data_IF_170414303028
#
_entry.id   IF_170414303028
#
_cell.length_a   1.000
_cell.length_b   1.000
_cell.length_c   1.000
_cell.angle_alpha   90.00
_cell.angle_beta   90.00
_cell.angle_gamma   90.00
#
_symmetry.space_group_name_H-M   'P 1'
#
loop_
_entity.id
_entity.type
_entity.pdbx_description
1 polymer ?
#
# COMPACT_ATOMS: atom_id res chain seq x y z
N UNK A 1 -33.19 -6.44 3.38
CA UNK A 1 -32.50 -7.11 2.79
C UNK A 1 -31.23 -6.77 3.78
N UNK A 2 -30.61 -7.86 4.00
CA UNK A 2 -29.66 -8.16 5.29
C UNK A 2 -28.16 -7.24 4.50
N UNK A 3 -27.78 -6.23 4.95
CA UNK A 3 -26.08 -5.82 4.84
C UNK A 3 -25.16 -6.39 5.76
N UNK A 4 -24.79 -7.92 6.00
CA UNK A 4 -24.16 -8.17 7.12
C UNK A 4 -22.94 -8.70 6.39
N UNK A 5 -22.13 -8.67 5.20
CA UNK A 5 -21.67 -9.21 4.68
C UNK A 5 -20.10 -7.81 4.19
N UNK A 6 -20.64 -6.75 4.29
CA UNK A 6 -19.28 -5.79 4.45
C UNK A 6 -18.28 -5.67 5.58
N UNK A 7 -16.80 -5.94 5.21
CA UNK A 7 -16.16 -5.35 6.11
C UNK A 7 -15.89 -4.52 7.15
N UNK A 8 -15.82 -4.61 8.33
CA UNK A 8 -16.04 -3.04 9.12
C UNK A 8 -15.15 -2.44 8.76
N UNK A 9 -15.26 -1.19 8.61
CA UNK A 9 -13.83 -0.29 8.16
C UNK A 9 -12.94 -0.02 8.83
N UNK A 10 -11.89 -0.02 8.22
CA UNK A 10 -10.34 -0.61 9.70
C UNK A 10 -10.58 1.40 10.21
N UNK A 11 -9.89 0.72 11.42
CA UNK A 11 -9.97 1.66 12.51
C UNK A 11 -8.93 3.14 11.99
N UNK A 12 -8.21 2.64 10.99
CA UNK A 12 -7.33 3.77 10.77
C UNK A 12 -7.88 4.83 9.55
N UNK A 13 -8.93 4.07 8.69
CA UNK A 13 -9.55 4.92 7.77
C UNK A 13 -11.02 5.73 8.31
N UNK A 14 -11.62 4.88 9.55
CA UNK A 14 -12.41 5.90 10.33
C UNK A 14 -11.74 7.32 10.98
N UNK A 15 -10.22 7.61 11.24
CA UNK A 15 -9.88 8.26 11.56
C UNK A 15 -9.00 9.18 10.84
N UNK A 16 -9.64 9.09 9.28
CA UNK A 16 -8.68 9.91 7.76
C UNK A 16 -9.87 11.28 7.84
N UNK A 17 -9.95 12.19 7.89
CA UNK A 17 -10.86 13.23 7.19
C UNK A 17 -11.21 13.05 5.49
N UNK A 18 -10.24 12.85 4.88
CA UNK A 18 -10.10 13.08 3.58
C UNK A 18 -10.78 11.61 3.24
N UNK A 19 -11.78 11.76 2.39
CA UNK A 19 -12.45 10.64 1.48
C UNK A 19 -12.03 9.91 1.02
N UNK A 20 -12.00 8.89 1.52
CA UNK A 20 -11.60 7.51 0.77
C UNK A 20 -12.42 7.08 -0.28
N UNK A 21 -12.13 6.52 -1.09
CA UNK A 21 -12.58 5.95 -2.34
C UNK A 21 -12.43 4.53 -2.64
N UNK A 22 -13.22 3.91 -1.90
CA UNK A 22 -12.78 2.05 -1.51
C UNK A 22 -13.29 1.53 -3.17
N UNK A 23 -12.66 0.31 -3.51
CA UNK A 23 -12.67 -0.43 -4.33
C UNK A 23 -13.95 -1.53 -3.73
N UNK A 24 -14.35 -2.66 -3.87
CA UNK A 24 -14.80 -3.91 -3.47
C UNK A 24 -13.85 -4.78 -2.76
N UNK A 25 -14.03 -5.16 -1.99
CA UNK A 25 -13.39 -6.22 -1.06
C UNK A 25 -12.78 -6.83 -1.57
N UNK A 26 -11.37 -7.31 -0.91
CA UNK A 26 -10.89 -8.32 -2.01
C UNK A 26 -11.30 -10.01 -1.72
N UNK A 27 -11.59 -10.75 -2.55
CA UNK A 27 -12.20 -12.19 -2.19
C UNK A 27 -10.82 -12.84 -1.09
N UNK A 28 -11.49 -13.56 -0.43
CA UNK A 28 -10.17 -14.75 0.31
C UNK A 28 -9.38 -15.81 -0.62
N UNK A 29 -9.78 -15.88 -1.68
CA UNK A 29 -9.19 -16.58 -2.41
C UNK A 29 -8.00 -15.94 -3.42
N UNK A 30 -8.07 -14.25 -3.54
CA UNK A 30 -6.95 -13.33 -3.97
C UNK A 30 -6.28 -12.61 -2.88
N UNK A 31 -6.46 -12.80 -1.56
CA UNK A 31 -6.21 -12.59 -0.49
C UNK A 31 -5.14 -14.17 -0.21
N UNK A 32 -5.14 -15.27 -0.38
CA UNK A 32 -4.81 -16.07 -0.45
C UNK A 32 -3.27 -16.39 -1.33
N UNK A 33 -3.89 -15.71 -2.93
CA UNK A 33 -3.00 -15.68 -3.76
C UNK A 33 -1.61 -14.63 -3.13
N UNK A 34 -2.29 -13.51 -2.92
CA UNK A 34 -1.19 -12.54 -2.76
C UNK A 34 -0.58 -13.11 -1.20
N UNK A 35 -0.90 -13.92 -0.62
CA UNK A 35 0.16 -14.28 0.41
C UNK A 35 0.94 -15.32 0.11
N UNK A 36 0.26 -16.08 -0.90
CA UNK A 36 1.64 -17.21 -1.40
C UNK A 36 2.35 -16.81 -2.69
N UNK A 37 2.37 -15.67 -3.68
CA UNK A 37 2.83 -14.81 -4.17
C UNK A 37 4.28 -14.30 -2.96
N UNK A 38 3.63 -13.56 -2.10
CA UNK A 38 5.02 -13.46 -0.57
C UNK A 38 4.95 -14.68 -0.09
N UNK A 39 4.99 -16.07 -0.49
CA UNK A 39 5.55 -16.76 0.84
C UNK A 39 6.84 -16.87 2.08
N UNK A 40 7.82 -16.49 1.16
CA UNK A 40 8.97 -15.80 2.34
C UNK A 40 8.71 -14.85 3.20
N UNK A 41 7.85 -14.00 3.54
CA UNK A 41 7.14 -12.98 4.09
C UNK A 41 6.07 -12.57 4.51
N UNK A 42 5.82 -12.36 6.04
CA UNK A 42 4.21 -12.23 7.01
C UNK A 42 3.98 -10.72 6.29
N UNK A 43 2.77 -10.58 5.65
CA UNK A 43 1.94 -9.38 5.07
C UNK A 43 1.23 -8.56 6.39
N UNK A 44 1.79 -7.88 6.85
CA UNK A 44 1.56 -7.23 8.16
C UNK A 44 -0.36 -7.11 8.12
N UNK A 45 -0.61 -7.73 8.94
CA UNK A 45 -2.18 -7.90 9.44
C UNK A 45 -3.19 -6.13 8.93
N UNK A 46 -2.81 -5.09 9.09
CA UNK A 46 -3.27 -3.61 8.74
C UNK A 46 -3.51 -3.74 7.42
N UNK A 47 -2.61 -4.27 6.80
CA UNK A 47 -2.62 -4.43 5.06
C UNK A 47 -3.73 -5.13 4.65
N UNK A 48 -3.71 -6.25 5.00
CA UNK A 48 -4.79 -7.41 4.98
C UNK A 48 -6.09 -7.34 4.89
N UNK A 49 -6.29 -6.58 6.65
CA UNK A 49 -7.89 -5.72 6.94
C UNK A 49 -7.70 -5.18 5.97
N UNK A 50 -6.95 -3.77 5.18
CA UNK A 50 -7.59 -2.80 4.32
C UNK A 50 -7.53 -3.28 2.96
N UNK A 51 -7.53 -4.35 2.55
CA UNK A 51 -7.56 -5.10 1.39
C UNK A 51 -8.90 -5.96 1.04
N UNK A 52 -9.36 -6.73 2.87
CA UNK A 52 -10.08 -7.09 2.76
C UNK A 52 -11.31 -6.22 2.62
N UNK A 53 -10.88 -5.14 3.19
CA UNK A 53 -12.06 -3.73 2.94
C UNK A 53 -12.41 -3.17 1.70
N UNK A 54 -11.27 -3.05 1.31
CA UNK A 54 -11.14 -2.23 -0.24
C UNK A 54 -10.03 -2.62 -1.11
N UNK A 55 -9.94 -3.70 -2.37
CA UNK A 55 -9.15 -4.45 -2.98
C UNK A 55 -8.08 -3.28 -3.86
N UNK A 56 -7.52 -2.40 -3.30
CA UNK A 56 -7.51 -1.07 -4.22
C UNK A 56 -8.07 0.33 -3.33
N UNK A 57 -7.99 1.29 -4.16
CA UNK A 57 -8.44 2.51 -4.03
C UNK A 57 -7.75 3.64 -3.93
N UNK A 58 -8.40 4.77 -3.92
CA UNK A 58 -7.84 5.72 -4.20
C UNK A 58 -8.33 7.46 -3.04
N UNK A 59 -7.35 8.02 -2.67
CA UNK A 59 -7.87 8.91 -1.94
C UNK A 59 -6.99 10.46 -2.34
N UNK A 60 -7.82 11.89 -2.87
CA UNK A 60 -7.45 12.40 -2.72
C UNK A 60 -6.95 13.28 -1.08
N UNK A 61 -6.27 13.57 -0.76
CA UNK A 61 -5.73 14.22 0.10
C UNK A 61 -5.20 15.59 0.17
N UNK A 62 -5.49 16.14 0.75
CA UNK A 62 -5.43 17.83 0.76
C UNK A 62 -4.03 18.18 -0.08
N UNK A 63 -3.13 17.46 -0.08
CA UNK A 63 -1.54 17.63 0.01
C UNK A 63 -0.98 16.30 -0.81
N UNK A 64 -1.91 15.36 -1.68
CA UNK A 64 -1.17 14.42 -2.06
C UNK A 64 -2.25 13.37 -2.71
N UNK A 65 -2.39 12.93 -3.36
CA UNK A 65 -2.79 12.06 -4.29
C UNK A 65 -2.39 10.27 -3.91
N UNK A 66 -3.36 9.42 -3.87
CA UNK A 66 -2.86 8.03 -3.09
C UNK A 66 -3.59 7.13 -4.15
N UNK A 67 -2.94 6.09 -4.47
CA UNK A 67 -3.89 5.22 -6.01
C UNK A 67 -3.29 3.65 -4.99
N UNK A 68 -3.72 3.26 -4.29
CA UNK A 68 -3.33 1.88 -3.72
C UNK A 68 -4.34 0.42 -4.95
N UNK A 69 -3.23 -0.02 -5.27
CA UNK A 69 -3.54 -1.55 -6.45
C UNK A 69 -4.29 -2.35 -5.51
N UNK A 70 -5.21 -2.56 -6.43
CA UNK A 70 -5.66 -4.15 -6.37
C UNK A 70 -4.94 -5.46 -6.02
N UNK A 71 -5.28 -6.35 -5.72
CA UNK A 71 -4.44 -7.64 -5.18
C UNK A 71 -3.86 -8.23 -6.62
N UNK A 72 -4.56 -7.90 -7.63
CA UNK A 72 -4.09 -8.75 -9.23
C UNK A 72 -3.55 -7.82 -9.83
N UNK A 73 -3.61 -6.35 -9.17
CA UNK A 73 -2.60 -5.22 -9.91
C UNK A 73 -1.21 -5.16 -9.18
N UNK A 74 -1.33 -5.65 -7.72
CA UNK A 74 -0.11 -5.85 -7.07
C UNK A 74 1.29 -6.98 -7.55
N UNK A 75 0.14 -8.00 -7.51
CA UNK A 75 1.21 -8.68 -8.23
C UNK A 75 1.61 -8.93 -9.85
N UNK A 76 0.66 -8.07 -10.58
CA UNK A 76 1.35 -7.77 -12.04
C UNK A 76 2.19 -6.99 -12.07
N UNK A 77 2.14 -5.54 -11.40
CA UNK A 77 2.88 -4.70 -11.65
C UNK A 77 4.48 -5.00 -10.80
N UNK A 78 4.07 -5.56 -9.41
CA UNK A 78 5.57 -6.16 -9.14
C UNK A 78 6.33 -6.55 -9.76
N UNK A 79 5.73 -7.95 -10.79
CA UNK A 79 6.81 -8.64 -11.64
C UNK A 79 6.89 -7.81 -12.92
N UNK A 80 6.21 -7.04 -13.41
CA UNK A 80 6.16 -5.85 -14.60
C UNK A 80 7.11 -5.45 -14.50
N UNK A 81 7.37 -4.08 -13.23
CA UNK A 81 8.83 -3.58 -12.88
C UNK A 81 9.73 -3.65 -12.24
N UNK A 82 9.06 -5.60 -12.03
CA UNK A 82 10.78 -6.36 -11.52
C UNK A 82 11.22 -5.96 -9.88
N UNK A 83 10.03 -5.39 -9.19
CA UNK A 83 10.48 -5.11 -8.05
C UNK A 83 11.58 -5.78 -7.19
N UNK A 84 11.40 -7.14 -6.82
CA UNK A 84 11.99 -8.39 -6.18
C UNK A 84 13.36 -8.29 -7.16
N UNK A 85 14.02 -7.43 -8.43
CA UNK A 85 15.28 -7.95 -8.56
C UNK A 85 16.12 -6.69 -8.33
N UNK A 86 15.38 -5.41 -8.36
CA UNK A 86 16.13 -3.93 -8.20
C UNK A 86 15.79 -3.42 -6.37
N UNK A 87 14.49 -4.14 -5.77
CA UNK A 87 14.74 -3.46 -4.57
C UNK A 87 14.66 -4.93 -3.60
N UNK A 88 15.05 -6.10 -3.84
CA UNK A 88 15.37 -7.26 -3.16
C UNK A 88 13.72 -7.90 -2.77
N UNK A 89 13.81 -8.94 -2.30
CA UNK A 89 12.73 -9.87 -1.67
C UNK A 89 11.89 -9.59 -1.06
N UNK A 90 12.07 -8.97 -0.06
CA UNK A 90 11.17 -7.85 0.82
C UNK A 90 10.52 -6.77 0.49
N UNK A 91 10.62 -6.12 -0.43
CA UNK A 91 9.72 -5.55 -0.65
C UNK A 91 8.52 -5.45 -1.74
N UNK A 92 7.27 -5.19 -1.43
CA UNK A 92 6.28 -5.40 -2.20
C UNK A 92 5.95 -3.49 -2.74
N UNK A 93 5.66 -3.45 -3.93
CA UNK A 93 4.80 -2.14 -4.75
C UNK A 93 3.40 -2.51 -3.99
N UNK A 94 2.76 -1.34 -3.80
CA UNK A 94 1.14 -1.65 -3.31
C UNK A 94 0.60 -0.40 -3.57
N UNK A 95 1.13 0.70 -4.39
CA UNK A 95 0.38 1.58 -4.91
C UNK A 95 1.61 3.02 -5.67
N UNK A 96 0.82 4.01 -5.75
CA UNK A 96 1.31 5.14 -5.97
C UNK A 96 0.87 6.77 -5.70
N UNK A 97 1.56 7.67 -5.91
CA UNK A 97 0.96 8.74 -6.07
C UNK A 97 -0.22 9.23 -7.29
N UNK A 98 0.01 8.68 -7.79
CA UNK A 98 -0.76 8.68 -9.47
C UNK A 98 0.14 9.22 -10.49
N UNK A 99 1.80 8.91 -10.30
CA UNK A 99 2.13 9.12 -10.73
C UNK A 99 3.77 8.36 -10.67
N UNK A 100 4.75 8.41 -10.76
CA UNK A 100 6.15 7.60 -10.91
C UNK A 100 6.54 7.36 -9.34
N UNK A 101 5.78 7.42 -8.40
CA UNK A 101 6.57 7.43 -6.90
C UNK A 101 5.64 6.21 -6.38
N UNK A 102 6.52 4.69 -6.25
CA UNK A 102 6.59 4.17 -5.50
C UNK A 102 6.21 4.10 -4.46
N UNK A 103 4.76 3.47 -4.24
CA UNK A 103 4.53 3.12 -2.36
C UNK A 103 4.97 1.63 -2.31
N UNK A 104 5.89 1.33 -1.69
CA UNK A 104 6.31 0.02 -1.47
C UNK A 104 6.48 -0.13 0.19
N UNK A 105 5.56 -1.29 0.38
CA UNK A 105 5.87 -1.85 1.78
C UNK A 105 7.00 -2.59 2.11
N UNK A 106 6.86 -2.88 3.03
CA UNK A 106 8.49 -3.41 4.01
C UNK A 106 8.03 -4.82 4.51
N UNK A 107 8.28 -6.40 4.01
CA UNK A 107 7.92 -7.22 4.57
C UNK A 107 8.95 -7.82 5.76
N UNK A 108 10.37 -7.27 5.42
CA UNK A 108 11.56 -7.84 6.32
C UNK A 108 11.52 -8.04 7.59
N UNK A 109 11.71 -9.05 8.01
CA UNK A 109 10.99 -9.07 9.65
C UNK A 109 11.84 -8.22 10.64
N UNK A 110 12.83 -7.23 10.24
CA UNK A 110 13.32 -6.17 11.57
C UNK A 110 12.06 -4.83 10.79
N UNK A 111 11.70 -4.85 9.89
CA UNK A 111 11.14 -3.44 9.22
C UNK A 111 9.55 -3.69 8.88
N UNK A 112 9.00 -4.60 9.18
CA UNK A 112 8.17 -4.96 9.06
C UNK A 112 6.83 -4.34 9.13
N UNK A 113 5.82 -4.12 7.87
CA UNK A 113 5.24 -2.92 7.97
C UNK A 113 5.22 -1.70 7.76
N UNK A 114 7.07 -1.04 7.52
CA UNK A 114 6.90 0.10 7.09
C UNK A 114 6.90 0.55 5.82
N UNK A 115 6.62 1.75 5.53
CA UNK A 115 6.24 2.02 4.12
C UNK A 115 7.47 2.74 3.83
N UNK A 116 8.38 2.53 2.41
CA UNK A 116 9.49 2.95 1.97
C UNK A 116 8.40 3.70 0.51
N UNK A 117 9.45 5.00 0.27
CA UNK A 117 9.00 5.54 -1.69
C UNK A 117 10.30 5.31 -1.81
N UNK A 118 9.71 4.93 -3.60
CA UNK A 118 10.66 4.47 -4.69
C UNK A 118 10.52 5.48 -6.02
N UNK A 119 11.19 5.93 -6.91
CA UNK A 119 11.23 6.33 -8.21
C UNK A 119 10.99 5.07 -9.28
N UNK A 120 9.44 4.87 -9.47
CA UNK A 120 9.60 3.57 -10.56
C UNK A 120 10.02 4.05 -12.12
N UNK A 121 10.82 4.87 -12.02
CA UNK A 121 11.53 5.09 -13.71
C UNK A 121 12.89 4.85 -12.62
N UNK A 122 13.28 4.93 -11.69
CA UNK A 122 14.60 4.42 -11.67
C UNK A 122 14.84 3.58 -9.99
N UNK A 123 14.22 2.64 -10.26
CA UNK A 123 14.38 1.66 -8.89
C UNK A 123 15.39 1.64 -8.83
N UNK A 124 16.13 2.16 -7.58
CA UNK A 124 17.48 1.69 -6.62
C UNK A 124 17.09 1.52 -5.17
N UNK A 125 17.40 0.49 -4.80
CA UNK A 125 17.33 0.00 -3.28
C UNK A 125 17.88 0.99 -2.42
N UNK A 126 18.90 1.83 -2.63
CA UNK A 126 19.85 2.35 -2.14
C UNK A 126 18.99 4.08 -2.07
N UNK A 127 18.03 4.35 -3.27
CA UNK A 127 17.45 6.08 -3.38
C UNK A 127 16.17 5.59 -1.74
N UNK A 128 15.50 4.16 -1.74
CA UNK A 128 14.67 4.10 -1.00
C UNK A 128 14.22 5.04 -0.06
N UNK A 129 13.52 6.22 0.66
CA UNK A 129 12.84 6.92 0.76
C UNK A 129 12.14 6.48 2.25
N UNK A 130 12.23 6.05 3.85
CA UNK A 130 11.41 5.53 4.13
C UNK A 130 10.40 6.98 4.63
N UNK A 131 8.71 6.75 4.79
CA UNK A 131 7.48 7.38 4.73
C UNK A 131 6.99 7.68 6.12
N UNK A 132 6.73 6.15 5.82
CA UNK A 132 6.10 5.98 7.52
C UNK A 132 6.11 4.31 8.18
N UNK A 133 6.08 4.07 9.71
CA UNK A 133 6.53 2.88 9.69
C UNK A 133 4.95 2.06 9.87
N UNK A 134 3.94 2.67 9.38
CA UNK A 134 2.66 1.41 9.19
C UNK A 134 1.85 1.94 8.24
N UNK A 135 0.74 1.05 7.69
CA UNK A 135 -0.51 1.52 6.93
C UNK A 135 -0.99 2.50 7.47
N UNK A 136 -1.39 2.52 8.78
CA UNK A 136 -2.55 3.79 9.91
C UNK A 136 -1.56 4.76 10.01
N UNK A 137 0.16 4.90 9.69
CA UNK A 137 0.67 5.99 10.10
C UNK A 137 0.84 6.60 8.44
N UNK A 138 1.09 6.07 7.78
CA UNK A 138 0.83 6.61 6.39
C UNK A 138 -0.43 7.42 5.75
N UNK A 139 -1.57 6.63 6.06
CA UNK A 139 -3.05 7.63 6.31
C UNK A 139 -2.88 8.74 7.15
N UNK A 140 -2.30 8.59 8.39
CA UNK A 140 -2.16 9.90 8.92
C UNK A 140 -1.48 11.00 8.56
N UNK A 141 0.02 10.51 7.97
CA UNK A 141 0.51 11.61 7.63
C UNK A 141 0.51 12.24 6.43
N UNK A 142 -0.53 11.53 5.49
CA UNK A 142 -1.37 12.25 4.51
C UNK A 142 -1.99 13.01 4.94
N UNK A 143 -3.16 12.31 5.36
CA UNK A 143 -4.50 13.32 5.85
C UNK A 143 -3.66 14.71 7.08
N UNK A 144 -2.95 14.29 7.55
CA UNK A 144 -2.33 16.09 8.19
C UNK A 144 -1.70 16.69 7.19
N UNK A 145 -1.34 16.42 6.40
CA UNK A 145 -0.45 17.01 5.64
C UNK A 145 1.33 17.11 5.46
N UNK A 146 1.53 16.04 6.26
CA UNK A 146 2.80 15.40 6.93
C UNK A 146 3.84 15.35 5.62
N UNK A 147 2.55 14.42 5.10
CA UNK A 147 3.35 13.67 3.81
C UNK A 147 2.12 14.61 2.59
N UNK A 148 3.52 14.80 1.57
CA UNK A 148 2.89 15.78 0.90
C UNK A 148 3.02 14.85 -0.75
N UNK A 149 3.03 15.65 -1.67
CA UNK A 149 3.85 15.28 -3.13
C UNK A 149 4.89 15.85 -3.27
N UNK A 150 5.04 16.69 -2.57
CA UNK A 150 6.55 17.12 -2.67
C UNK A 150 7.55 16.47 -1.81
N UNK A 151 7.19 15.53 -0.88
CA UNK A 151 8.22 14.64 0.35
C UNK A 151 8.08 13.38 0.09
N UNK A 152 7.10 13.45 -0.55
CA UNK A 152 6.54 11.54 -0.96
C UNK A 152 7.93 11.09 -1.92
N UNK A 153 8.38 11.93 -2.75
CA UNK A 153 9.00 11.18 -4.28
C UNK A 153 10.56 11.39 -3.42
N UNK A 154 11.14 10.10 -3.55
CA UNK A 154 12.70 10.13 -2.84
C UNK A 154 14.00 10.48 -2.86
#
# INVERSE_FOLDING_TARGET
>A
MDNRDQPSTPYFIRCIQSPWLPETGGHEDDLRSLQAHWSEAAIPEEFMLLLRWSNGGRCVFPHAYVDLWSIATIIQLNRSYQIRRYLGDYLMGIGTDGGSTLIALDLCPLSRGQIISFDLGDLDISRGKPIAESIAELFRKFDSGLLTSDNLYP
#
